data_IF_699597507664
#
_entry.id   IF_699597507664
#
_cell.length_a   1.000
_cell.length_b   1.000
_cell.length_c   1.000
_cell.angle_alpha   90.00
_cell.angle_beta   90.00
_cell.angle_gamma   90.00
#
_symmetry.space_group_name_H-M   'P 1'
#
loop_
_entity.id
_entity.type
_entity.pdbx_description
1 polymer ?
#
# COMPACT_ATOMS: atom_id res chain seq x y z
N UNK A 1 -59.70 17.06 -5.38
CA UNK A 1 -58.51 16.00 -3.71
C UNK A 1 -58.01 14.36 -4.07
N UNK A 2 -58.32 13.28 -4.42
CA UNK A 2 -57.84 12.32 -4.64
C UNK A 2 -56.51 12.34 -5.64
N UNK A 3 -57.02 12.81 -6.72
CA UNK A 3 -56.07 13.07 -8.04
C UNK A 3 -54.82 13.81 -8.17
N UNK A 4 -54.84 14.66 -6.23
CA UNK A 4 -53.77 15.67 -6.36
C UNK A 4 -53.17 14.96 -5.51
N UNK A 5 -53.13 14.22 -4.41
CA UNK A 5 -52.42 13.22 -3.78
C UNK A 5 -51.76 12.58 -4.32
N UNK A 6 -52.31 11.02 -5.67
CA UNK A 6 -52.02 11.04 -6.41
C UNK A 6 -50.68 11.22 -7.06
N UNK A 7 -50.71 12.52 -7.38
CA UNK A 7 -49.52 13.39 -8.43
C UNK A 7 -48.72 14.07 -6.86
N UNK A 8 -49.01 14.27 -6.24
CA UNK A 8 -47.96 14.50 -5.06
C UNK A 8 -47.12 13.55 -4.58
N UNK A 9 -47.94 11.96 -4.50
CA UNK A 9 -47.37 11.16 -3.92
C UNK A 9 -46.13 10.53 -5.18
N UNK A 10 -46.69 10.68 -6.93
CA UNK A 10 -45.74 10.35 -7.67
C UNK A 10 -44.70 11.20 -7.97
N UNK A 11 -44.75 12.44 -7.72
CA UNK A 11 -43.74 13.34 -7.89
C UNK A 11 -42.49 13.07 -6.44
N UNK A 12 -42.97 12.94 -4.96
CA UNK A 12 -42.17 12.91 -4.21
C UNK A 12 -41.49 11.11 -4.37
N UNK A 13 -42.32 10.38 -4.91
CA UNK A 13 -41.20 9.01 -5.15
C UNK A 13 -40.23 9.11 -6.33
N UNK A 14 -40.62 10.01 -7.50
CA UNK A 14 -39.91 10.54 -8.51
C UNK A 14 -38.67 11.06 -7.75
N UNK A 15 -38.62 12.37 -6.98
CA UNK A 15 -37.97 12.77 -5.90
C UNK A 15 -36.77 12.12 -5.41
N UNK A 16 -37.78 11.19 -4.34
CA UNK A 16 -36.77 10.49 -3.96
C UNK A 16 -36.23 9.14 -4.54
N UNK A 17 -36.66 8.48 -5.11
CA UNK A 17 -36.00 7.64 -6.52
C UNK A 17 -35.05 8.66 -7.11
N UNK A 18 -34.66 9.49 -7.82
CA UNK A 18 -33.48 10.26 -8.10
C UNK A 18 -32.23 11.13 -6.61
N UNK A 19 -33.17 10.74 -5.97
CA UNK A 19 -32.32 11.53 -4.88
C UNK A 19 -31.45 10.10 -4.57
N UNK A 20 -32.17 8.69 -4.24
CA UNK A 20 -31.38 7.51 -4.32
C UNK A 20 -30.39 7.29 -5.26
N UNK A 21 -30.76 7.79 -7.15
CA UNK A 21 -29.84 7.26 -8.07
C UNK A 21 -29.19 7.98 -8.67
N UNK A 22 -29.02 9.25 -8.13
CA UNK A 22 -28.70 10.26 -8.78
C UNK A 22 -26.85 10.19 -8.27
N UNK A 23 -26.17 10.89 -9.42
CA UNK A 23 -25.04 11.02 -9.03
C UNK A 23 -24.06 11.49 -7.42
N UNK A 24 -25.21 12.39 -7.11
CA UNK A 24 -24.96 12.75 -5.75
C UNK A 24 -25.02 11.29 -4.76
N UNK A 25 -25.40 10.44 -4.77
CA UNK A 25 -25.84 8.90 -4.22
C UNK A 25 -24.32 8.31 -4.32
N UNK A 26 -23.66 8.05 -5.02
CA UNK A 26 -22.33 7.54 -4.68
C UNK A 26 -21.11 8.32 -3.61
N UNK A 27 -21.51 9.68 -3.21
CA UNK A 27 -20.46 10.30 -2.64
C UNK A 27 -21.69 10.53 -1.11
N UNK A 28 -22.48 10.25 -1.49
CA UNK A 28 -23.25 10.63 0.04
C UNK A 28 -23.10 8.65 0.50
N UNK A 29 -22.83 7.72 -0.20
CA UNK A 29 -22.81 6.72 0.01
C UNK A 29 -21.23 6.19 0.71
N UNK A 30 -20.21 7.08 0.11
CA UNK A 30 -18.89 7.47 0.43
C UNK A 30 -19.00 8.03 1.54
N UNK A 31 -19.73 9.52 2.01
CA UNK A 31 -19.85 9.66 3.25
C UNK A 31 -20.35 8.98 4.31
N UNK A 32 -20.92 8.23 4.00
CA UNK A 32 -21.85 7.61 5.10
C UNK A 32 -20.81 6.46 5.21
N UNK A 33 -20.37 5.70 4.88
CA UNK A 33 -19.38 4.73 5.32
C UNK A 33 -17.73 5.61 5.62
N UNK A 34 -17.64 6.51 5.24
CA UNK A 34 -16.26 7.04 6.48
C UNK A 34 -16.58 7.44 7.29
N UNK A 35 -17.94 8.13 7.83
CA UNK A 35 -18.59 8.56 9.09
C UNK A 35 -18.57 7.01 9.62
N UNK A 36 -18.78 5.89 9.74
CA UNK A 36 -19.11 4.64 10.15
C UNK A 36 -17.93 4.27 10.72
N UNK A 37 -16.85 3.88 9.39
CA UNK A 37 -15.47 3.65 10.34
C UNK A 37 -15.19 4.74 10.65
N UNK A 38 -15.25 5.97 11.14
CA UNK A 38 -14.73 6.94 11.86
C UNK A 38 -15.37 6.36 13.54
N UNK A 39 -17.26 6.56 13.52
CA UNK A 39 -17.55 6.27 14.55
C UNK A 39 -17.20 4.87 14.93
N UNK A 40 -16.45 3.79 14.10
CA UNK A 40 -15.93 2.45 14.82
C UNK A 40 -14.78 2.74 15.65
N UNK A 41 -14.34 3.66 15.23
CA UNK A 41 -12.73 4.15 15.53
C UNK A 41 -12.64 4.64 16.74
N UNK A 42 -13.40 5.60 16.82
CA UNK A 42 -14.00 6.46 17.72
C UNK A 42 -14.72 5.90 19.34
N UNK A 43 -15.26 4.71 19.23
CA UNK A 43 -16.13 3.76 20.06
C UNK A 43 -15.51 2.71 20.12
N UNK A 44 -15.01 1.81 19.55
CA UNK A 44 -14.71 0.10 19.62
C UNK A 44 -12.53 0.76 19.65
N UNK A 45 -12.32 1.48 18.96
CA UNK A 45 -11.12 1.78 18.98
C UNK A 45 -10.53 0.54 17.46
N UNK A 46 -9.24 0.42 17.24
CA UNK A 46 -8.93 -0.72 16.49
C UNK A 46 -9.13 -1.96 16.85
N UNK A 47 -9.35 -2.80 16.03
CA UNK A 47 -9.24 -4.15 15.59
C UNK A 47 -8.12 -5.16 16.40
N UNK A 48 -7.29 -4.96 15.64
CA UNK A 48 -5.98 -5.82 15.88
C UNK A 48 -4.43 -4.68 16.64
N UNK A 49 -4.05 -5.59 17.14
CA UNK A 49 -2.60 -4.85 17.80
C UNK A 49 -1.95 -4.28 16.92
N UNK A 50 -0.76 -3.46 16.67
CA UNK A 50 0.57 -3.33 15.64
C UNK A 50 1.06 -4.55 15.39
N UNK A 51 1.03 -5.20 17.03
CA UNK A 51 2.19 -6.15 16.96
C UNK A 51 2.04 -7.27 16.25
N UNK A 52 0.39 -7.38 15.30
CA UNK A 52 -0.13 -8.57 14.64
C UNK A 52 -0.31 -8.17 13.36
N UNK A 53 0.00 -6.83 13.06
CA UNK A 53 1.13 -6.94 11.06
C UNK A 53 1.08 -7.65 10.72
N UNK A 54 0.57 -7.77 9.47
CA UNK A 54 1.45 -9.01 8.55
C UNK A 54 2.60 -7.79 8.07
N UNK A 55 1.92 -6.80 7.63
CA UNK A 55 3.12 -5.73 6.64
C UNK A 55 3.53 -4.76 7.69
N UNK A 56 4.50 -4.49 6.96
CA UNK A 56 5.54 -3.30 7.84
C UNK A 56 6.01 -2.33 6.55
N UNK A 57 6.42 -1.20 6.99
CA UNK A 57 6.78 -0.15 6.17
C UNK A 57 8.35 0.36 6.59
N UNK A 58 9.26 0.12 5.56
CA UNK A 58 10.44 0.92 5.52
C UNK A 58 10.31 2.15 4.82
N UNK A 59 10.72 3.32 5.49
CA UNK A 59 10.08 4.25 4.98
C UNK A 59 11.24 5.20 4.41
N UNK A 60 11.04 5.86 3.58
CA UNK A 60 11.91 6.73 2.94
C UNK A 60 11.11 8.16 3.54
N UNK A 61 11.78 8.69 4.55
CA UNK A 61 11.12 9.63 5.42
C UNK A 61 12.12 10.76 4.94
N UNK A 62 11.61 12.02 6.17
CA UNK A 62 12.30 13.23 6.22
C UNK A 62 13.64 13.19 6.78
N UNK A 63 13.70 11.81 7.95
CA UNK A 63 15.11 11.46 8.65
C UNK A 63 16.11 11.01 7.65
N UNK A 64 15.57 9.87 6.69
CA UNK A 64 16.56 9.53 5.60
C UNK A 64 17.44 10.58 4.33
N UNK A 65 16.48 11.51 4.19
CA UNK A 65 16.92 13.00 3.57
C UNK A 65 17.98 13.76 4.36
N UNK A 66 17.76 13.58 6.05
CA UNK A 66 18.89 14.41 6.70
C UNK A 66 19.94 13.99 7.37
N UNK A 67 20.00 12.59 6.84
CA UNK A 67 21.30 11.45 7.37
C UNK A 67 21.95 10.85 6.42
N UNK A 68 23.70 10.52 6.69
CA UNK A 68 24.28 9.98 5.56
C UNK A 68 23.92 7.70 5.85
N UNK A 69 24.20 7.71 4.62
CA UNK A 69 24.82 8.65 3.21
C UNK A 69 23.59 8.80 2.09
N UNK A 70 22.48 9.25 2.75
CA UNK A 70 21.44 9.40 1.88
C UNK A 70 21.24 11.32 1.50
N UNK A 71 21.10 11.63 2.78
CA UNK A 71 21.32 13.07 2.55
C UNK A 71 22.32 14.26 1.52
N UNK A 72 23.26 13.54 0.94
CA UNK A 72 23.98 14.45 -0.01
C UNK A 72 23.32 13.79 -1.36
N UNK A 73 22.98 12.96 -1.59
CA UNK A 73 22.84 11.97 -2.60
C UNK A 73 21.58 11.84 -3.26
N UNK A 74 21.50 12.49 -4.90
CA UNK A 74 19.97 12.05 -5.21
C UNK A 74 19.39 10.62 -5.30
N UNK A 75 18.19 10.39 -4.95
CA UNK A 75 17.33 8.94 -4.95
C UNK A 75 18.17 8.28 -6.27
N UNK A 76 18.65 8.36 -7.37
CA UNK A 76 19.43 7.58 -8.13
C UNK A 76 20.77 6.98 -8.20
N UNK A 77 21.01 7.34 -6.72
CA UNK A 77 22.58 6.92 -6.00
C UNK A 77 22.08 5.97 -4.91
N UNK A 78 21.29 5.67 -4.74
CA UNK A 78 20.69 5.29 -3.48
C UNK A 78 20.46 3.23 -3.76
N UNK A 79 20.94 3.55 -4.60
CA UNK A 79 20.82 2.08 -5.18
C UNK A 79 21.59 1.60 -4.29
N UNK A 80 22.94 1.77 -4.23
CA UNK A 80 24.11 1.32 -3.71
C UNK A 80 24.05 0.86 -2.15
N UNK A 81 23.39 2.11 -1.89
CA UNK A 81 22.97 1.97 -0.04
C UNK A 81 21.64 1.35 0.05
N UNK A 82 21.19 1.05 -0.66
CA UNK A 82 19.71 0.31 -0.44
C UNK A 82 19.86 -1.32 -0.41
N UNK A 83 21.12 -1.63 -1.25
CA UNK A 83 21.64 -3.17 -1.61
C UNK A 83 21.28 -3.91 -0.16
N UNK A 84 22.25 -3.54 0.66
CA UNK A 84 22.72 -4.32 1.37
C UNK A 84 21.57 -3.93 2.88
N UNK A 85 20.56 -2.86 3.27
CA UNK A 85 19.46 -2.79 3.28
C UNK A 85 18.10 -4.15 3.38
N UNK A 86 17.86 -4.35 2.09
CA UNK A 86 17.72 -5.43 1.37
C UNK A 86 18.35 -6.89 1.58
N UNK A 87 19.12 -6.94 1.28
CA UNK A 87 19.73 -8.35 1.60
C UNK A 87 19.63 -8.48 3.09
N UNK A 88 20.30 -7.24 4.07
CA UNK A 88 19.68 -7.80 5.68
C UNK A 88 18.11 -8.07 6.04
N UNK A 89 17.19 -7.61 5.52
CA UNK A 89 15.41 -7.71 5.48
C UNK A 89 15.20 -9.17 4.82
N UNK A 90 16.10 -9.37 3.74
CA UNK A 90 15.85 -10.73 3.47
C UNK A 90 16.45 -11.83 3.93
N UNK A 91 17.90 -11.77 4.35
CA UNK A 91 18.50 -12.82 5.12
C UNK A 91 17.59 -13.26 6.83
N UNK A 92 17.09 -11.67 7.12
CA UNK A 92 16.13 -12.26 8.53
C UNK A 92 14.80 -12.94 8.16
N UNK A 93 14.49 -13.44 6.92
CA UNK A 93 13.44 -14.15 6.83
C UNK A 93 12.05 -13.65 6.28
N UNK A 94 12.23 -12.11 5.83
CA UNK A 94 11.04 -11.45 5.46
C UNK A 94 9.91 -12.66 4.31
N UNK A 95 9.17 -12.45 4.62
CA UNK A 95 8.05 -12.99 3.79
C UNK A 95 8.21 -12.66 2.03
N UNK A 96 8.22 -11.66 1.99
CA UNK A 96 8.53 -10.74 0.74
C UNK A 96 9.24 -9.25 0.80
N UNK A 97 9.48 -9.03 -0.04
CA UNK A 97 9.76 -7.59 -0.11
C UNK A 97 9.13 -6.67 -1.46
N UNK A 98 8.18 -5.96 -1.13
CA UNK A 98 8.20 -4.84 -1.98
C UNK A 98 8.21 -3.30 -2.25
N UNK A 99 8.82 -2.71 -3.26
CA UNK A 99 9.00 -1.64 -3.52
C UNK A 99 7.92 -0.75 -4.00
N UNK A 100 7.47 0.09 -3.31
CA UNK A 100 6.10 1.36 -3.29
C UNK A 100 6.93 2.33 -3.99
N UNK A 101 8.48 2.22 -4.73
CA UNK A 101 8.78 3.43 -5.03
C UNK A 101 9.40 2.43 -6.55
N UNK A 102 9.50 3.58 -7.54
CA UNK A 102 9.78 3.75 -8.93
C UNK A 102 11.36 4.11 -9.20
N UNK A 103 12.23 3.99 -9.64
CA UNK A 103 13.99 3.80 -9.42
C UNK A 103 13.78 4.02 -11.47
N UNK A 104 13.63 4.88 -11.59
CA UNK A 104 13.05 4.97 -13.30
C UNK A 104 14.70 5.19 -14.31
N UNK A 105 15.00 5.90 -13.36
CA UNK A 105 16.80 6.20 -13.85
C UNK A 105 17.78 5.43 -13.14
N UNK A 106 19.37 5.46 -13.51
CA UNK A 106 20.31 5.20 -13.22
C UNK A 106 21.65 5.90 -13.19
N UNK A 107 22.72 5.87 -12.52
CA UNK A 107 23.79 6.75 -13.09
C UNK A 107 25.16 5.70 -13.34
N UNK A 108 24.70 4.45 -14.00
CA UNK A 108 25.56 2.92 -14.63
C UNK A 108 25.99 3.68 -15.77
N UNK A 109 25.15 4.85 -16.38
CA UNK A 109 26.16 5.37 -17.91
C UNK A 109 26.82 6.08 -17.79
N UNK A 110 27.06 6.80 -16.44
CA UNK A 110 27.83 7.73 -15.87
C UNK A 110 28.93 7.08 -14.72
N UNK A 111 29.01 6.02 -14.12
CA UNK A 111 29.21 5.52 -13.14
C UNK A 111 29.26 3.94 -13.32
N UNK A 112 30.41 3.07 -14.11
CA UNK A 112 29.91 1.82 -14.55
C UNK A 112 30.37 1.19 -13.28
N UNK A 113 29.42 0.01 -13.11
CA UNK A 113 29.30 -0.72 -11.90
C UNK A 113 29.03 -0.46 -11.00
N UNK A 114 28.09 0.91 -10.33
CA UNK A 114 27.61 1.79 -9.47
C UNK A 114 26.29 0.81 -9.25
N UNK A 115 25.45 0.67 -9.63
CA UNK A 115 24.11 -0.20 -9.69
C UNK A 115 24.59 -1.53 -9.15
N UNK A 116 25.35 -2.02 -9.62
CA UNK A 116 25.89 -3.69 -9.71
C UNK A 116 25.56 -4.52 -7.93
N UNK A 117 25.70 -4.18 -6.93
CA UNK A 117 25.45 -4.42 -5.54
C UNK A 117 23.95 -4.72 -5.88
N UNK A 118 22.87 -3.69 -6.09
CA UNK A 118 21.33 -3.78 -6.14
C UNK A 118 20.81 -4.84 -6.74
N UNK A 119 22.06 -4.54 -8.33
CA UNK A 119 20.61 -5.41 -9.42
C UNK A 119 21.59 -6.63 -8.82
N UNK A 120 22.15 -7.74 -8.38
CA UNK A 120 22.71 -8.73 -7.48
C UNK A 120 21.95 -8.82 -6.53
N UNK A 121 21.09 -8.21 -5.43
CA UNK A 121 20.68 -8.25 -4.29
C UNK A 121 19.11 -8.57 -5.11
N UNK A 122 18.46 -7.72 -5.73
CA UNK A 122 17.51 -7.48 -6.56
C UNK A 122 17.36 -9.30 -7.23
N UNK A 123 18.16 -9.34 -7.91
CA UNK A 123 18.55 -10.85 -8.73
C UNK A 123 17.99 -11.80 -7.45
N UNK A 124 19.04 -12.14 -6.82
CA UNK A 124 18.63 -13.18 -5.59
C UNK A 124 17.61 -13.10 -5.29
N UNK A 125 16.98 -11.91 -4.29
CA UNK A 125 15.35 -12.14 -3.92
C UNK A 125 14.12 -12.40 -4.97
N UNK A 126 14.49 -11.91 -6.42
CA UNK A 126 13.34 -11.78 -7.41
C UNK A 126 13.49 -13.63 -7.89
N UNK A 127 14.86 -14.01 -7.98
CA UNK A 127 14.97 -15.68 -7.89
C UNK A 127 13.90 -16.60 -7.13
N UNK A 128 14.02 -16.32 -5.69
CA UNK A 128 13.33 -17.04 -5.04
C UNK A 128 12.24 -16.66 -4.29
N UNK A 129 11.32 -15.49 -5.39
CA UNK A 129 9.95 -14.94 -5.04
C UNK A 129 9.75 -14.18 -4.19
N UNK A 130 10.60 -13.74 -3.84
CA UNK A 130 10.51 -12.73 -2.41
C UNK A 130 11.14 -11.49 -2.39
N UNK A 131 10.80 -10.80 -3.91
CA UNK A 131 10.87 -9.59 -4.04
C UNK A 131 9.92 -9.35 -5.47
N UNK A 132 9.26 -7.92 -4.91
CA UNK A 132 8.36 -7.47 -5.98
C UNK A 132 9.03 -6.18 -6.15
N UNK A 133 8.88 -5.15 -7.55
CA UNK A 133 9.10 -4.05 -8.06
C UNK A 133 7.78 -3.32 -8.17
N UNK A 134 7.85 -1.92 -8.64
CA UNK A 134 6.58 -1.12 -8.57
C UNK A 134 6.80 -0.83 -10.04
N UNK A 135 5.33 -0.28 -11.03
CA UNK A 135 5.50 -0.08 -12.05
C UNK A 135 3.64 1.37 -12.20
N UNK A 136 3.99 2.29 -12.62
CA UNK A 136 2.91 2.96 -13.08
C UNK A 136 2.22 2.49 -14.14
N UNK A 137 1.15 2.12 -14.19
CA UNK A 137 0.14 2.15 -15.39
C UNK A 137 -0.18 3.23 -16.02
N UNK A 138 -0.24 3.41 -16.85
CA UNK A 138 -0.63 4.79 -17.96
C UNK A 138 -1.17 5.03 -19.33
N UNK A 139 -1.84 5.33 -19.29
CA UNK A 139 -3.04 5.06 -20.54
C UNK A 139 -2.07 5.56 -22.05
N UNK A 140 -0.61 6.14 -21.86
CA UNK A 140 0.41 6.33 -22.90
C UNK A 140 1.30 6.22 -23.01
N UNK A 141 1.67 6.28 -21.22
CA UNK A 141 2.99 5.60 -20.91
C UNK A 141 3.48 5.26 -19.47
N UNK A 142 3.40 4.00 -19.24
CA UNK A 142 4.37 3.83 -18.15
C UNK A 142 5.32 4.31 -17.70
N UNK A 143 5.47 4.79 -16.14
CA UNK A 143 6.67 4.64 -15.38
C UNK A 143 7.26 3.39 -15.10
N UNK A 144 8.46 2.94 -15.43
CA UNK A 144 9.07 1.64 -15.13
C UNK A 144 10.40 1.60 -14.45
N UNK A 145 10.71 0.50 -13.32
CA UNK A 145 11.86 0.39 -13.26
C UNK A 145 13.15 0.58 -14.41
N UNK A 146 14.51 1.04 -13.92
CA UNK A 146 15.32 1.20 -14.99
C UNK A 146 15.59 -0.26 -15.55
N UNK A 147 16.38 0.40 -16.77
CA UNK A 147 16.65 -1.25 -17.79
C UNK A 147 17.55 -2.21 -17.05
N UNK A 148 18.41 -2.14 -16.22
CA UNK A 148 19.09 -2.87 -15.56
C UNK A 148 17.94 -3.94 -14.54
N UNK A 149 17.17 -2.97 -13.64
CA UNK A 149 16.45 -3.39 -12.33
C UNK A 149 15.41 -4.53 -13.55
N UNK A 150 14.72 -4.04 -14.01
CA UNK A 150 13.99 -4.69 -14.92
C UNK A 150 14.57 -6.31 -15.39
N UNK A 151 16.11 -5.86 -16.09
CA UNK A 151 16.68 -7.61 -16.45
C UNK A 151 16.67 -8.27 -15.01
N UNK A 152 17.47 -7.81 -14.10
CA UNK A 152 17.94 -8.24 -12.90
C UNK A 152 16.88 -8.84 -12.21
N UNK A 153 15.20 -8.77 -12.23
CA UNK A 153 13.78 -9.29 -11.39
C UNK A 153 13.43 -10.17 -12.50
N UNK A 154 14.23 -10.11 -13.76
CA UNK A 154 12.92 -11.09 -14.63
C UNK A 154 12.14 -10.73 -15.66
N UNK A 155 12.06 -9.42 -15.63
CA UNK A 155 10.93 -8.76 -16.35
C UNK A 155 9.90 -8.25 -15.49
N UNK A 156 8.88 -8.20 -16.05
CA UNK A 156 7.17 -8.22 -15.66
C UNK A 156 7.03 -9.44 -14.53
N UNK A 157 7.48 -10.56 -14.60
CA UNK A 157 7.66 -11.36 -13.74
C UNK A 157 7.23 -10.52 -12.21
N UNK A 158 8.43 -9.90 -11.84
CA UNK A 158 8.60 -9.24 -10.78
C UNK A 158 8.21 -7.92 -10.76
N UNK A 159 7.53 -7.57 -11.37
CA UNK A 159 6.63 -6.05 -11.38
C UNK A 159 5.46 -6.13 -11.65
N UNK A 160 4.48 -5.17 -10.87
CA UNK A 160 3.37 -4.74 -10.59
C UNK A 160 3.14 -3.29 -10.71
N UNK A 161 1.55 -3.27 -11.03
CA UNK A 161 1.27 -1.84 -10.71
C UNK A 161 0.78 -1.56 -9.13
N UNK A 162 1.21 -0.57 -9.26
CA UNK A 162 1.18 0.19 -7.70
C UNK A 162 -0.16 1.40 -7.46
N UNK A 163 -0.81 1.33 -9.00
CA UNK A 163 -1.71 2.23 -8.89
C UNK A 163 -3.01 2.09 -8.08
N UNK A 164 -3.53 3.18 -7.50
CA UNK A 164 -4.08 3.35 -6.65
C UNK A 164 -5.54 4.16 -7.16
N UNK A 165 -6.98 3.90 -7.00
CA UNK A 165 -8.27 4.65 -8.22
C UNK A 165 -8.95 5.43 -6.86
N UNK A 166 -8.88 6.48 -7.35
CA UNK A 166 -9.60 7.09 -6.56
C UNK A 166 -10.95 6.74 -6.81
N UNK A 167 -12.06 7.12 -5.91
CA UNK A 167 -13.88 7.55 -5.85
C UNK A 167 -14.21 8.56 -6.76
N UNK A 168 -15.23 8.98 -7.03
CA UNK A 168 -15.62 9.89 -8.06
C UNK A 168 -15.36 11.62 -6.80
N UNK A 169 -15.47 11.15 -5.28
CA UNK A 169 -15.27 11.95 -4.48
C UNK A 169 -13.84 12.26 -3.89
N UNK A 170 -12.86 11.07 -4.81
CA UNK A 170 -11.70 11.68 -4.48
C UNK A 170 -11.10 10.97 -3.41
N UNK A 171 -11.27 10.16 -2.60
CA UNK A 171 -11.28 9.34 -1.81
C UNK A 171 -10.77 7.85 -2.22
N UNK A 172 -10.15 7.20 -1.48
CA UNK A 172 -9.48 5.98 -1.84
C UNK A 172 -10.41 4.94 -0.70
N UNK A 173 -10.66 4.36 -1.21
CA UNK A 173 -11.55 3.48 -0.14
C UNK A 173 -11.58 1.83 -0.51
N UNK A 174 -10.45 1.43 -1.07
CA UNK A 174 -10.08 -0.23 -2.00
C UNK A 174 -9.13 0.43 -2.53
N UNK A 175 -8.39 -0.99 -2.94
CA UNK A 175 -7.72 -1.00 -3.83
C UNK A 175 -8.03 -2.20 -4.99
N UNK A 176 -7.44 -2.05 -6.65
CA UNK A 176 -7.70 -3.14 -7.32
C UNK A 176 -7.16 -4.22 -7.02
N UNK A 177 -7.55 -5.54 -7.39
CA UNK A 177 -6.77 -6.69 -7.18
C UNK A 177 -5.91 -7.09 -8.27
N UNK A 178 -6.28 -6.45 -9.38
CA UNK A 178 -5.53 -7.18 -10.77
C UNK A 178 -5.71 -5.70 -11.72
N UNK A 179 -4.91 -5.77 -12.65
CA UNK A 179 -5.31 -4.47 -14.04
C UNK A 179 -5.47 -5.81 -14.78
N UNK A 180 -5.11 -4.70 -16.34
CA UNK A 180 -5.43 -5.68 -17.33
C UNK A 180 -3.89 -5.11 -18.09
N UNK A 181 -2.82 -5.98 -18.42
CA UNK A 181 -1.89 -5.71 -18.96
C UNK A 181 -1.42 -5.21 -20.32
N UNK A 182 -0.98 -4.44 -21.23
CA UNK A 182 -1.00 -3.67 -22.67
C UNK A 182 -1.12 -5.29 -23.01
N UNK A 183 -0.70 -6.36 -22.71
CA UNK A 183 -0.91 -7.62 -23.38
C UNK A 183 -2.22 -8.27 -23.63
N UNK A 184 -2.96 -7.38 -22.72
CA UNK A 184 -4.52 -7.96 -22.72
C UNK A 184 -5.00 -9.10 -21.65
N UNK A 185 -3.40 -9.56 -20.90
CA UNK A 185 -3.58 -10.39 -19.85
C UNK A 185 -3.64 -9.82 -18.35
N UNK A 186 -4.94 -10.23 -17.76
CA UNK A 186 -5.30 -10.19 -16.22
C UNK A 186 -3.66 -10.33 -15.48
N UNK A 187 -3.40 -8.98 -14.92
CA UNK A 187 -2.19 -8.97 -14.39
C UNK A 187 -2.40 -8.57 -12.25
N UNK A 188 -2.03 -9.53 -11.36
CA UNK A 188 -2.29 -9.04 -10.33
C UNK A 188 -1.27 -7.74 -9.34
N UNK A 189 -2.23 -7.06 -8.72
CA UNK A 189 -2.29 -5.62 -7.88
C UNK A 189 -0.92 -5.71 -7.24
N UNK A 190 0.00 -4.49 -7.34
CA UNK A 190 1.25 -4.72 -5.93
C UNK A 190 0.57 -5.34 -4.72
N UNK A 191 -0.44 -5.10 -4.16
CA UNK A 191 -0.84 -5.47 -2.82
C UNK A 191 -1.23 -6.91 -2.53
N UNK A 192 -1.87 -7.03 -3.85
CA UNK A 192 -2.49 -8.30 -4.05
C UNK A 192 -1.15 -9.42 -4.54
N UNK A 193 -0.61 -9.13 -5.27
CA UNK A 193 0.53 -10.12 -5.45
C UNK A 193 1.78 -10.28 -4.03
N UNK A 194 1.99 -9.34 -3.81
CA UNK A 194 2.15 -9.08 -2.17
C UNK A 194 1.59 -10.19 -1.57
N UNK A 195 0.09 -9.86 -1.24
CA UNK A 195 -0.46 -10.92 -0.28
C UNK A 195 -0.63 -12.57 -0.71
N UNK A 196 -0.39 -12.68 -1.92
CA UNK A 196 -0.12 -14.01 -2.37
C UNK A 196 1.06 -14.98 -2.04
N UNK A 197 1.73 -13.79 -2.37
CA UNK A 197 3.64 -14.28 -1.87
C UNK A 197 3.39 -14.85 -0.34
N UNK A 198 3.07 -14.29 0.19
CA UNK A 198 3.58 -14.08 1.62
C UNK A 198 2.41 -15.36 1.86
N UNK A 199 0.91 -15.83 1.26
CA UNK A 199 0.22 -16.77 1.74
C UNK A 199 -0.11 -17.02 0.48
N UNK A 200 0.93 -18.35 -0.11
CA UNK A 200 0.67 -18.90 -1.79
C UNK A 200 -0.06 -20.18 -1.62
N UNK A 201 -0.51 -20.93 -0.48
CA UNK A 201 -0.89 -21.83 -0.27
C UNK A 201 -2.50 -21.55 -0.19
N UNK A 202 -2.85 -20.23 0.41
CA UNK A 202 -4.51 -19.83 0.21
C UNK A 202 -5.11 -19.08 -0.63
N UNK A 203 -3.87 -18.19 -0.89
CA UNK A 203 -4.52 -16.97 -2.34
C UNK A 203 -3.52 -17.22 -3.60
N UNK A 204 -4.18 -17.29 -4.61
CA UNK A 204 -4.43 -17.12 -5.62
C UNK A 204 -5.04 -16.53 -6.67
N UNK A 205 -4.71 -16.22 -8.31
CA UNK A 205 -5.75 -15.85 -9.02
C UNK A 205 -6.16 -17.57 -10.20
N UNK A 206 -7.35 -17.15 -10.05
CA UNK A 206 -7.89 -17.95 -11.27
C UNK A 206 -7.30 -17.58 -13.07
N UNK A 207 -7.86 -18.59 -13.77
CA UNK A 207 -7.86 -17.98 -15.20
C UNK A 207 -8.45 -16.99 -15.65
N UNK A 208 -9.36 -16.18 -14.80
CA UNK A 208 -9.96 -14.93 -15.39
C UNK A 208 -9.40 -13.57 -14.58
N UNK A 209 -8.33 -14.11 -13.95
CA UNK A 209 -7.33 -12.79 -12.73
C UNK A 209 -8.25 -12.40 -11.93
N UNK A 210 -9.46 -13.40 -11.49
CA UNK A 210 -10.07 -13.24 -10.06
C UNK A 210 -9.16 -13.43 -8.90
N UNK A 211 -9.19 -13.04 -7.71
CA UNK A 211 -8.24 -13.61 -6.56
C UNK A 211 -9.32 -14.22 -5.88
N UNK A 212 -8.81 -15.43 -5.21
CA UNK A 212 -9.15 -16.55 -4.64
C UNK A 212 -8.33 -16.56 -3.36
N UNK A 213 -9.05 -16.63 -2.33
CA UNK A 213 -8.67 -17.40 -1.01
C UNK A 213 -9.45 -18.34 -0.45
N UNK A 214 -8.67 -19.57 -0.39
CA UNK A 214 -9.05 -20.65 0.05
C UNK A 214 -9.69 -21.53 -0.96
N UNK A 215 -9.60 -20.94 -2.63
CA UNK A 215 -10.26 -21.73 -3.37
C UNK A 215 -11.88 -20.66 -3.75
N UNK A 216 -11.76 -20.00 -2.97
CA UNK A 216 -13.33 -18.80 -2.78
C UNK A 216 -12.94 -18.04 -3.46
N UNK A 217 -13.83 -16.93 -4.60
CA UNK A 217 -13.27 -15.70 -5.50
C UNK A 217 -13.83 -14.77 -4.33
N UNK A 218 -13.02 -13.76 -3.67
CA UNK A 218 -13.18 -12.64 -3.08
C UNK A 218 -14.01 -11.83 -3.51
N UNK A 219 -15.02 -11.43 -3.20
CA UNK A 219 -16.08 -10.10 -3.89
C UNK A 219 -15.23 -9.08 -3.68
N UNK A 220 -15.64 -9.04 -5.36
CA UNK A 220 -14.65 -7.40 -5.63
C UNK A 220 -16.02 -6.60 -5.93
N UNK A 221 -16.41 -5.30 -5.50
CA UNK A 221 -17.36 -4.55 -5.44
C UNK A 221 -17.47 -4.14 -6.99
N UNK A 222 -18.43 -3.40 -7.03
CA UNK A 222 -18.56 -2.88 -8.45
C UNK A 222 -17.55 -1.37 -9.26
N UNK A 223 -16.66 -2.15 -9.76
CA UNK A 223 -15.53 -2.15 -10.73
C UNK A 223 -14.39 -2.42 -10.29
N UNK A 224 -14.37 -4.21 -10.02
CA UNK A 224 -13.17 -4.57 -9.82
C UNK A 224 -12.34 -3.82 -8.27
N UNK A 225 -13.10 -3.53 -7.31
CA UNK A 225 -12.25 -2.99 -6.44
C UNK A 225 -12.65 -3.87 -5.28
N UNK A 226 -11.57 -4.05 -4.46
CA UNK A 226 -11.49 -4.48 -2.87
C UNK A 226 -11.88 -3.26 -1.81
N UNK A 227 -12.52 -3.47 -1.15
CA UNK A 227 -12.86 -2.32 0.10
C UNK A 227 -11.73 -2.94 0.85
N UNK A 228 -10.60 -2.03 1.60
CA UNK A 228 -10.11 -1.90 2.46
C UNK A 228 -10.45 -1.27 3.85
N UNK A 229 -10.03 -1.86 4.82
CA UNK A 229 -11.11 -1.93 6.25
C UNK A 229 -9.73 -1.06 6.84
N UNK A 230 -9.63 -0.16 6.84
CA UNK A 230 -8.29 1.25 7.65
C UNK A 230 -8.96 0.74 8.98
N UNK A 231 -8.19 -0.34 9.46
CA UNK A 231 -8.91 -0.34 10.94
C UNK A 231 -7.78 0.61 11.72
N UNK A 232 -6.89 1.47 11.70
CA UNK A 232 -6.50 2.10 12.42
C UNK A 232 -5.61 3.13 11.42
N UNK A 233 -5.11 4.37 12.18
CA UNK A 233 -3.96 5.40 11.27
C UNK A 233 -3.15 4.40 11.12
N UNK A 234 -1.68 5.17 10.28
CA UNK A 234 -0.47 4.90 9.95
C UNK A 234 0.03 4.47 11.77
N UNK A 235 -0.51 4.27 12.54
CA UNK A 235 0.36 3.95 13.63
C UNK A 235 -0.22 2.41 13.53
N UNK A 236 -0.87 1.31 13.20
CA UNK A 236 -1.53 0.56 13.23
C UNK A 236 -0.73 -0.27 11.96
N UNK A 237 0.17 0.06 11.91
CA UNK A 237 1.59 -0.81 10.47
C UNK A 237 2.70 0.09 11.13
N UNK A 238 3.96 -0.89 11.87
CA UNK A 238 5.07 -1.27 12.23
C UNK A 238 5.44 -0.31 11.09
N UNK A 239 6.66 0.75 11.11
CA UNK A 239 7.04 1.61 10.55
C UNK A 239 8.67 1.47 11.04
N UNK A 240 9.90 1.39 9.95
CA UNK A 240 10.95 1.55 10.26
C UNK A 240 12.05 2.64 8.99
N UNK A 241 12.30 3.82 9.88
CA UNK A 241 13.12 4.60 8.99
C UNK A 241 14.23 3.81 8.00
N UNK A 242 14.31 3.97 6.78
CA UNK A 242 15.22 3.41 6.28
C UNK A 242 16.64 4.08 6.36
N UNK A 243 17.05 5.18 7.44
CA UNK A 243 18.14 5.64 8.02
C UNK A 243 18.33 4.95 8.98
N UNK A 244 18.05 4.28 10.06
CA UNK A 244 17.76 3.74 10.52
C UNK A 244 18.29 2.21 10.61
N UNK A 245 17.54 1.90 9.91
CA UNK A 245 17.99 0.59 9.09
C UNK A 245 19.55 0.56 8.57
N UNK A 246 19.51 1.22 7.53
CA UNK A 246 21.19 1.03 7.16
C UNK A 246 22.00 1.43 8.00
N UNK A 247 21.82 2.14 9.17
CA UNK A 247 22.96 2.19 10.00
C UNK A 247 22.56 0.60 10.77
N UNK A 248 21.73 0.24 10.99
CA UNK A 248 21.88 -1.31 11.67
C UNK A 248 22.78 -2.10 11.18
N UNK A 249 22.41 -2.35 9.64
CA UNK A 249 23.65 -3.02 8.97
C UNK A 249 24.66 -2.69 9.20
N UNK A 250 25.27 -1.18 9.02
CA UNK A 250 26.47 -0.95 9.57
C UNK A 250 26.81 -1.55 11.13
N UNK A 251 26.20 -1.66 12.00
CA UNK A 251 26.52 -1.93 12.89
C UNK A 251 26.60 -3.22 13.42
N UNK A 252 25.87 -4.31 11.83
CA UNK A 252 26.17 -5.56 12.30
C UNK A 252 25.06 -6.25 13.05
N UNK A 253 23.96 -5.71 13.26
CA UNK A 253 22.84 -6.21 14.16
C UNK A 253 21.97 -6.92 13.34
N UNK A 254 21.76 -8.62 13.10
CA UNK A 254 21.40 -9.11 12.43
C UNK A 254 19.99 -9.73 13.32
N UNK A 255 20.50 -9.96 14.41
CA UNK A 255 19.15 -10.09 15.34
C UNK A 255 18.47 -9.55 15.44
N UNK A 256 18.53 -7.84 15.57
CA UNK A 256 17.11 -7.05 15.07
C UNK A 256 16.69 -6.91 13.78
N UNK A 257 17.07 -7.28 12.72
CA UNK A 257 16.63 -7.38 11.42
C UNK A 257 15.54 -8.97 12.05
N UNK A 258 16.11 -10.32 12.22
CA UNK A 258 15.41 -10.99 12.46
C UNK A 258 13.83 -10.98 13.44
N UNK A 259 14.27 -10.35 14.54
CA UNK A 259 13.31 -10.27 15.37
C UNK A 259 11.96 -9.45 15.19
N UNK A 260 12.17 -8.28 14.06
CA UNK A 260 11.54 -7.40 13.23
C UNK A 260 10.83 -7.60 12.24
N UNK A 261 11.43 -8.49 11.39
CA UNK A 261 11.32 -8.61 9.61
C UNK A 261 11.10 -9.77 9.27
N UNK A 262 11.05 -11.35 10.32
CA UNK A 262 10.83 -12.82 9.91
C UNK A 262 9.19 -12.84 9.41
N UNK A 263 9.25 -12.99 8.55
CA UNK A 263 7.82 -13.72 8.19
C UNK A 263 6.84 -12.99 7.70
N UNK A 264 7.36 -11.05 7.54
CA UNK A 264 6.38 -10.42 7.18
C UNK A 264 6.51 -9.82 6.23
N UNK A 265 5.43 -9.07 5.16
CA UNK A 265 5.87 -8.85 4.19
C UNK A 265 6.25 -7.12 4.22
N UNK A 266 7.43 -7.01 3.77
CA UNK A 266 7.88 -5.66 3.93
C UNK A 266 8.03 -4.93 2.76
N UNK A 267 7.27 -3.89 2.76
CA UNK A 267 6.96 -2.48 1.87
C UNK A 267 8.20 -1.17 2.14
N UNK A 268 8.80 -0.94 0.90
CA UNK A 268 9.65 0.13 0.66
C UNK A 268 9.14 1.11 0.33
N UNK A 269 9.02 2.50 1.13
CA UNK A 269 7.79 3.43 0.20
C UNK A 269 8.71 4.49 0.91
N UNK A 270 7.74 6.18 -0.01
CA UNK A 270 7.64 7.10 0.62
C UNK A 270 6.56 7.35 1.79
N UNK A 271 6.78 8.40 2.54
CA UNK A 271 6.25 8.47 3.65
C UNK A 271 6.75 10.20 4.42
N UNK A 272 7.14 10.74 3.44
CA UNK A 272 7.32 12.86 3.20
C UNK A 272 5.52 13.00 2.92
N UNK A 273 5.86 13.83 4.23
CA UNK A 273 4.82 14.87 4.23
C UNK A 273 4.06 15.88 3.15
N UNK A 274 5.31 15.64 1.76
CA UNK A 274 5.06 16.61 0.51
C UNK A 274 4.67 15.35 -0.60
N UNK A 275 5.04 14.12 -0.15
CA UNK A 275 4.70 12.78 -1.39
C UNK A 275 3.92 12.05 -1.58
N UNK A 276 2.86 11.50 -2.15
CA UNK A 276 1.67 11.02 -2.45
C UNK A 276 1.08 10.55 -1.29
N UNK A 277 0.66 11.64 -0.81
CA UNK A 277 -0.42 11.39 0.51
C UNK A 277 -2.07 11.19 -0.28
N UNK A 278 -2.86 10.28 0.33
CA UNK A 278 -4.19 9.87 -0.14
C UNK A 278 -5.14 10.08 0.60
N UNK A 279 -6.47 10.66 0.29
CA UNK A 279 -7.57 10.51 1.31
C UNK A 279 -8.15 9.70 1.72
N UNK A 280 -8.12 8.69 2.48
CA UNK A 280 -9.12 7.48 2.49
C UNK A 280 -10.06 7.24 3.38
N UNK A 281 -10.86 6.25 3.40
CA UNK A 281 -12.07 6.69 5.04
C UNK A 281 -11.72 6.61 5.80
N UNK A 282 -10.31 7.01 6.30
CA UNK A 282 -10.23 7.48 7.98
C UNK A 282 -9.91 9.20 7.98
N UNK A 283 -10.43 9.78 6.58
CA UNK A 283 -10.33 11.57 6.37
C UNK A 283 -10.79 11.77 7.73
N UNK A 284 -12.08 10.92 8.35
CA UNK A 284 -12.36 12.04 9.77
C UNK A 284 -11.57 11.26 11.14
N UNK A 285 -10.84 10.47 11.20
CA UNK A 285 -10.71 9.68 11.79
C UNK A 285 -8.96 10.64 12.12
N UNK A 286 -8.94 11.76 12.81
CA UNK A 286 -7.98 12.72 12.95
C UNK A 286 -6.85 11.75 14.21
N UNK A 287 -5.89 11.09 13.57
CA UNK A 287 -5.00 10.80 14.83
C UNK A 287 -3.86 11.34 14.82
N UNK A 288 -3.22 12.04 15.93
CA UNK A 288 -2.08 12.49 15.63
C UNK A 288 -0.84 11.59 14.62
N UNK A 289 -0.24 12.65 13.58
CA UNK A 289 0.77 11.84 13.00
C UNK A 289 2.01 11.62 13.46
N UNK A 290 1.82 11.41 14.54
CA UNK A 290 3.13 10.59 15.37
C UNK A 290 3.07 9.34 14.83
N UNK A 291 3.90 9.31 13.37
CA UNK A 291 3.94 7.92 12.99
C UNK A 291 4.68 7.05 14.28
N UNK A 292 3.91 5.93 15.00
CA UNK A 292 4.73 5.32 15.53
C UNK A 292 5.52 4.29 14.90
N UNK A 293 7.00 5.16 14.74
CA UNK A 293 7.95 3.89 14.71
C UNK A 293 8.14 2.99 15.43
N UNK A 294 8.75 1.84 15.03
CA UNK A 294 8.86 0.95 15.72
C UNK A 294 9.88 0.66 16.14
N UNK A 295 10.86 -0.09 17.34
CA UNK A 295 11.83 0.08 18.18
C UNK A 295 12.94 0.29 17.26
N UNK A 296 13.55 1.27 17.31
CA UNK A 296 15.13 1.70 16.49
C UNK A 296 15.84 0.74 16.70
N UNK A 297 16.49 0.74 15.87
CA UNK A 297 18.03 0.11 15.85
C UNK A 297 19.17 0.97 16.67
N UNK A 298 19.51 2.22 16.17
CA UNK A 298 20.77 2.67 16.46
C UNK A 298 20.53 4.15 16.62
N UNK A 299 20.06 4.54 15.89
CA UNK A 299 19.32 6.21 16.00
C UNK A 299 17.97 6.76 16.96
N UNK A 300 17.81 7.40 17.95
CA UNK A 300 17.16 7.90 18.44
C UNK A 300 16.48 8.27 17.33
N UNK A 301 14.84 8.61 17.28
CA UNK A 301 14.04 10.10 16.59
C UNK A 301 14.63 10.91 16.66
N UNK A 302 14.81 11.79 15.52
CA UNK A 302 15.36 13.33 15.13
C UNK A 302 14.23 13.78 15.69
N UNK A 303 14.97 14.92 16.39
CA UNK A 303 13.92 15.77 17.32
C UNK A 303 13.43 16.64 16.22
N UNK A 304 12.04 16.88 16.77
CA UNK A 304 11.53 18.22 15.92
C UNK A 304 10.92 17.63 14.61
N UNK A 305 11.23 16.55 13.92
CA UNK A 305 10.86 15.70 13.13
C UNK A 305 9.34 14.95 13.59
N UNK A 306 8.92 14.57 14.15
CA UNK A 306 8.24 14.15 15.04
C UNK A 306 6.87 15.48 15.85
N UNK A 307 7.51 16.59 16.23
CA UNK A 307 6.94 17.81 16.91
C UNK A 307 5.55 18.28 16.08
N UNK A 308 5.59 18.22 15.03
CA UNK A 308 4.09 18.79 14.13
C UNK A 308 3.15 17.51 14.36
N UNK A 309 2.18 17.58 15.31
CA UNK A 309 0.93 17.61 15.78
C UNK A 309 0.21 17.65 14.97
N UNK A 310 0.44 18.09 13.49
CA UNK A 310 -0.42 18.19 12.53
C UNK A 310 -1.32 17.27 12.20
N UNK A 311 -2.30 16.82 12.91
CA UNK A 311 -3.37 15.46 12.38
C UNK A 311 -3.74 16.00 11.43
N UNK A 312 -3.43 15.05 10.18
CA UNK A 312 -3.71 14.77 8.88
C UNK A 312 -4.86 13.98 8.46
N UNK A 313 -5.51 14.30 7.80
CA UNK A 313 -6.50 13.60 7.01
C UNK A 313 -6.44 12.27 5.76
N UNK A 314 -4.75 12.41 5.97
CA UNK A 314 -4.65 12.01 4.17
C UNK A 314 -3.08 10.82 4.69
N UNK A 315 -2.98 9.95 4.10
CA UNK A 315 -2.18 8.75 4.45
C UNK A 315 -0.91 8.63 2.77
N UNK A 316 0.04 8.93 3.16
CA UNK A 316 1.17 8.16 2.34
C UNK A 316 0.40 7.13 1.96
N UNK A 317 0.74 6.86 0.13
CA UNK A 317 0.31 5.29 -0.38
C UNK A 317 0.62 3.81 -0.01
N UNK A 318 1.59 4.20 0.64
CA UNK A 318 2.70 3.01 1.06
C UNK A 318 1.37 2.14 1.90
N UNK A 319 1.15 3.29 2.67
CA UNK A 319 0.16 2.39 4.24
C UNK A 319 -0.87 2.16 3.46
N UNK A 320 -1.58 2.35 2.24
CA UNK A 320 -2.91 2.31 2.02
C UNK A 320 -2.39 0.77 1.23
N UNK A 321 -1.38 0.77 0.38
CA UNK A 321 -0.76 -1.07 0.26
C UNK A 321 -0.74 -1.81 1.12
N UNK A 322 -0.40 -1.22 2.31
CA UNK A 322 -0.04 -1.84 3.64
C UNK A 322 -1.36 -2.73 4.20
N UNK A 323 -2.39 -1.42 4.35
CA UNK A 323 -3.61 -2.41 5.09
C UNK A 323 -4.31 -3.15 4.13
N UNK A 324 -4.16 -2.77 2.82
CA UNK A 324 -4.59 -3.99 2.00
C UNK A 324 -4.17 -5.09 1.79
N UNK A 325 -2.85 -5.24 1.81
CA UNK A 325 -2.41 -6.51 2.31
C UNK A 325 -2.53 -7.04 3.26
N UNK A 326 -2.57 -6.51 4.76
CA UNK A 326 -2.79 -7.04 5.87
C UNK A 326 -4.54 -7.60 5.75
N UNK A 327 -5.04 -6.26 5.09
CA UNK A 327 -6.39 -7.12 4.73
C UNK A 327 -6.91 -8.59 4.18
N UNK A 328 -6.07 -9.03 3.10
CA UNK A 328 -5.67 -10.20 1.94
C UNK A 328 -5.54 -11.09 2.92
N UNK A 329 -3.87 -10.80 3.83
CA UNK A 329 -3.69 -11.96 5.05
C UNK A 329 -4.35 -12.31 5.64
N UNK A 330 -5.01 -11.42 6.44
CA UNK A 330 -6.33 -11.97 7.44
C UNK A 330 -7.53 -12.32 7.20
N UNK A 331 -8.36 -11.96 5.63
CA UNK A 331 -9.01 -12.13 5.41
C UNK A 331 -10.48 -11.29 6.03
N UNK A 332 -10.22 -10.49 6.06
CA UNK A 332 -11.27 -9.28 6.73
C UNK A 332 -11.72 -8.07 5.79
N UNK A 333 -11.56 -8.34 4.37
CA UNK A 333 -11.87 -7.03 3.58
C UNK A 333 -13.20 -6.90 3.43
N UNK A 334 -13.39 -5.82 3.32
CA UNK A 334 -15.18 -5.10 3.82
C UNK A 334 -15.70 -5.58 2.78
N UNK A 335 -17.13 -6.00 2.71
CA UNK A 335 -18.26 -6.34 1.26
C UNK A 335 -18.95 -5.31 1.54
N UNK A 336 -19.39 -4.67 0.03
CA UNK A 336 -20.40 -4.07 0.16
C UNK A 336 -21.91 -5.11 0.10
N UNK A 337 -22.69 -5.01 0.62
CA UNK A 337 -24.21 -6.00 0.49
C UNK A 337 -24.62 -5.23 -1.33
N UNK A 338 -24.52 -6.85 -1.86
CA UNK A 338 -24.95 -6.52 -2.88
C UNK A 338 -26.70 -5.85 -3.27
N UNK A 339 -26.43 -5.06 -3.98
CA UNK A 339 -28.28 -4.54 -4.17
C UNK A 339 -29.06 -5.59 -4.51
N UNK A 340 -28.76 -7.05 -4.67
CA UNK A 340 -29.73 -8.11 -4.63
C UNK A 340 -30.41 -8.56 -3.46
N UNK A 341 -29.39 -8.24 -2.46
CA UNK A 341 -29.25 -8.60 -0.91
C UNK A 341 -29.93 -7.61 -0.27
N UNK A 342 -30.72 -6.23 -0.55
CA UNK A 342 -31.45 -5.31 -0.36
C UNK A 342 -32.64 -4.68 -0.67
N UNK A 343 -33.56 -5.86 -1.33
CA UNK A 343 -34.68 -5.75 -1.60
C UNK A 343 -35.43 -6.80 -1.58
#
# INVERSE_FOLDING_TARGET
MRRLQIVFGLVAALLATAAVTGPWAASLNGLSFDTLVWLRLAVLGPRYERTTSAAIVVAIDEETYRRAPFETTPKAMWTRDLAPVVDAIADAGAAVIGFDIILPTTVASEIRGYDTPFLQSLHRQARDGRLLLSKTQHSLKPILPAPGQRFAVGHGANIRSVNLFTERDGIIRGVPPGFVAESGIPEASFSAELARRALPDRLAFDADGRLLRDGVAIPGTGGNTLLVDFDDSQAGIPTYSLADLYACVKAGDSDYFRRHFAGHVVIVGSVLDVEDRKLTSLRFATAPDAAAYAERCVHPPMAGLLEAGIARDSLPGVYVHAFAVNNLIRGNLLDRPDRAQTA
#
